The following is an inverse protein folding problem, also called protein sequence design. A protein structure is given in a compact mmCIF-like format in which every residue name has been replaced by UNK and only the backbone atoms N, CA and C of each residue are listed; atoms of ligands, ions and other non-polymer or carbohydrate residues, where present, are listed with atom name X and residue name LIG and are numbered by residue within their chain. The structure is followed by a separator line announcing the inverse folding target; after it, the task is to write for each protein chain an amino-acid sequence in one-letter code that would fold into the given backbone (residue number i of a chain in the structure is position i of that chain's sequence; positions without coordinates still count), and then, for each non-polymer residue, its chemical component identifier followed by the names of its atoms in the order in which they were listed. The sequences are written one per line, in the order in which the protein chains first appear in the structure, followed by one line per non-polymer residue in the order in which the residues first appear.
data_IF_207918714031
#
_entry.id   IF_207918714031
#
_cell.length_a   1.000
_cell.length_b   1.000
_cell.length_c   1.000
_cell.angle_alpha   90.00
_cell.angle_beta   90.00
_cell.angle_gamma   90.00
#
_symmetry.space_group_name_H-M   'P 1'
#
loop_
_entity.id
_entity.type
_entity.pdbx_description
1 polymer ?
#
# COMPACT_ATOMS: atom_id res chain seq x y z
N UNK A 1 13.49 -15.04 -12.99
CA UNK A 1 11.73 -15.24 -12.29
C UNK A 1 12.10 -14.40 -11.11
N UNK A 2 12.75 -16.13 -10.25
CA UNK A 2 13.20 -15.85 -8.75
C UNK A 2 13.67 -14.31 -7.99
N UNK A 3 14.21 -14.06 -8.46
CA UNK A 3 14.69 -12.51 -8.46
C UNK A 3 13.81 -11.06 -8.62
N UNK A 4 12.73 -11.64 -9.59
CA UNK A 4 11.82 -10.72 -10.12
C UNK A 4 10.96 -10.26 -8.84
N UNK A 5 10.24 -11.68 -8.71
CA UNK A 5 9.45 -12.06 -7.34
C UNK A 5 9.93 -11.55 -6.10
N UNK A 6 10.91 -11.84 -5.53
CA UNK A 6 11.92 -11.04 -4.49
C UNK A 6 11.44 -9.77 -4.61
N UNK A 7 11.80 -9.32 -5.47
CA UNK A 7 12.25 -7.20 -5.75
C UNK A 7 10.47 -7.22 -5.57
N UNK A 8 9.65 -7.46 -6.24
CA UNK A 8 8.24 -7.69 -6.67
C UNK A 8 8.09 -7.44 -4.51
N UNK A 9 7.99 -9.08 -3.56
CA UNK A 9 7.45 -9.21 -2.61
C UNK A 9 8.30 -7.80 -1.64
N UNK A 10 9.68 -7.73 -1.90
CA UNK A 10 10.00 -6.56 -1.07
C UNK A 10 9.82 -5.11 -1.35
N UNK A 11 8.99 -4.87 -2.50
CA UNK A 11 8.28 -3.54 -2.68
C UNK A 11 7.30 -3.41 -2.13
N UNK A 12 6.41 -4.28 -1.72
CA UNK A 12 5.24 -4.71 -1.32
C UNK A 12 5.32 -4.12 0.12
N UNK A 13 6.31 -4.79 0.43
CA UNK A 13 6.51 -5.24 1.99
C UNK A 13 6.63 -3.61 2.52
N UNK A 14 7.53 -2.55 1.73
CA UNK A 14 7.88 -1.59 1.90
C UNK A 14 6.45 -0.65 1.96
N UNK A 15 6.35 -0.72 0.90
CA UNK A 15 4.44 0.27 0.41
C UNK A 15 3.92 -0.30 1.98
N UNK A 16 3.35 -1.53 2.74
CA UNK A 16 2.63 -1.69 3.13
C UNK A 16 3.43 -1.00 5.14
N UNK A 17 4.60 -1.26 4.95
CA UNK A 17 5.01 -0.48 6.17
C UNK A 17 4.79 1.22 5.96
N UNK A 18 5.07 1.98 4.71
CA UNK A 18 4.37 2.99 4.62
C UNK A 18 3.16 3.67 4.89
N UNK A 19 2.66 2.86 4.41
CA UNK A 19 0.80 2.96 4.35
C UNK A 19 0.78 2.67 5.82
N UNK A 20 0.88 1.90 6.63
CA UNK A 20 0.65 1.60 7.61
C UNK A 20 1.40 2.57 8.70
N UNK A 21 2.78 3.75 8.67
CA UNK A 21 3.37 4.75 8.99
C UNK A 21 2.30 6.05 9.23
N UNK A 22 1.65 6.18 7.85
CA UNK A 22 1.14 7.15 6.83
C UNK A 22 -0.24 7.13 7.61
N UNK A 23 -0.86 5.71 8.06
CA UNK A 23 -2.39 5.23 8.87
C UNK A 23 -1.80 5.92 10.81
N UNK A 24 -0.95 5.33 11.14
CA UNK A 24 -0.24 6.08 12.61
C UNK A 24 -0.55 7.47 12.66
N UNK A 25 0.30 7.66 11.63
CA UNK A 25 0.37 9.50 11.39
C UNK A 25 -0.74 10.19 11.34
N UNK A 26 -1.97 9.91 10.34
CA UNK A 26 -3.45 9.93 10.93
C UNK A 26 -4.12 10.22 11.52
N UNK A 27 -4.19 9.20 12.96
CA UNK A 27 -4.42 9.59 13.92
C UNK A 27 -4.26 10.23 14.99
N UNK A 28 -2.74 11.15 14.51
CA UNK A 28 -2.60 11.84 15.27
C UNK A 28 -2.85 13.58 14.65
N UNK A 29 -3.40 13.67 13.72
CA UNK A 29 -4.21 14.55 13.34
C UNK A 29 -4.68 15.25 13.93
N UNK A 30 -4.80 16.40 14.85
CA UNK A 30 -6.04 16.96 15.96
C UNK A 30 -7.14 17.72 14.80
N UNK A 31 -6.93 18.29 13.72
CA UNK A 31 -7.63 19.14 12.72
C UNK A 31 -8.63 18.06 12.35
N UNK A 32 -9.94 18.12 12.19
CA UNK A 32 -11.23 16.95 11.90
C UNK A 32 -10.72 16.94 10.45
N UNK A 33 -11.25 18.38 10.18
CA UNK A 33 -11.63 18.77 8.60
C UNK A 33 -10.44 18.30 7.74
N UNK A 34 -8.61 18.47 8.01
CA UNK A 34 -7.73 18.54 7.65
C UNK A 34 -7.55 16.41 7.51
N UNK A 35 -8.10 16.01 8.82
CA UNK A 35 -7.61 14.59 8.72
C UNK A 35 -8.75 13.66 7.77
N UNK A 36 -10.07 14.40 7.59
CA UNK A 36 -10.89 14.22 6.51
C UNK A 36 -10.60 14.00 5.03
N UNK A 37 -9.98 15.10 4.77
CA UNK A 37 -8.84 15.09 3.37
C UNK A 37 -8.10 14.41 3.25
N UNK A 38 -7.29 13.79 4.15
CA UNK A 38 -5.67 13.31 4.23
C UNK A 38 -6.36 11.40 4.69
N UNK A 39 -7.33 11.52 4.98
CA UNK A 39 -8.19 9.89 5.09
C UNK A 39 -8.18 9.79 3.65
N UNK A 40 -8.88 10.43 2.80
CA UNK A 40 -10.11 10.35 1.45
C UNK A 40 -8.29 9.77 0.72
N UNK A 41 -7.23 10.79 0.75
CA UNK A 41 -6.42 10.82 0.00
C UNK A 41 -5.45 9.24 0.22
N UNK A 42 -5.23 8.80 1.67
CA UNK A 42 -4.85 7.38 1.97
C UNK A 42 -6.20 6.21 1.39
N UNK A 43 -7.12 6.34 1.77
CA UNK A 43 -7.94 5.32 1.30
C UNK A 43 -7.87 5.00 -0.47
N UNK A 44 -7.37 6.06 -1.02
CA UNK A 44 -7.31 6.06 -2.44
C UNK A 44 -5.71 5.43 -2.96
N UNK A 45 -4.82 5.74 -2.33
CA UNK A 45 -3.59 5.46 -1.99
C UNK A 45 -3.46 3.64 -1.66
N UNK A 46 -3.92 3.21 -0.76
CA UNK A 46 -4.43 2.01 -0.01
C UNK A 46 -5.60 1.06 -1.58
N UNK A 47 -6.29 1.77 -2.03
CA UNK A 47 -6.74 1.00 -2.92
C UNK A 47 -5.96 0.52 -4.03
N UNK A 48 -5.32 1.71 -4.61
CA UNK A 48 -4.06 1.47 -5.10
C UNK A 48 -3.52 0.51 -5.30
N UNK A 49 -2.64 0.52 -4.20
CA UNK A 49 -2.14 -0.19 -3.41
C UNK A 49 -2.04 -1.68 -3.76
N UNK A 50 -3.51 -2.04 -3.31
CA UNK A 50 -3.93 -3.52 -2.80
C UNK A 50 -4.68 -4.14 -4.22
N UNK A 51 -5.04 -3.07 -5.37
CA UNK A 51 -4.91 -3.76 -6.50
C UNK A 51 -4.04 -4.09 -7.46
N UNK A 52 -2.62 -3.31 -7.42
CA UNK A 52 -1.32 -3.20 -7.67
C UNK A 52 -0.86 -4.55 -7.19
N UNK A 53 -0.90 -5.22 -5.63
CA UNK A 53 -0.34 -6.40 -5.50
C UNK A 53 -1.33 -7.46 -5.74
N UNK A 54 -2.44 -6.98 -5.74
CA UNK A 54 -3.03 -7.84 -6.37
C UNK A 54 -3.17 -8.61 -7.64
N UNK A 55 -2.56 -7.96 -8.71
CA UNK A 55 -2.05 -8.24 -10.08
C UNK A 55 -0.89 -8.47 -9.88
N UNK A 56 -0.06 -8.39 -9.20
CA UNK A 56 1.28 -9.18 -8.96
C UNK A 56 1.54 -10.27 -8.25
N UNK A 57 0.59 -10.90 -7.63
CA UNK A 57 0.54 -12.23 -7.02
C UNK A 57 -0.48 -12.92 -8.23
N UNK A 58 -1.39 -12.53 -8.51
CA UNK A 58 -2.27 -12.80 -9.78
C UNK A 58 -0.82 -13.52 -10.91
N UNK A 59 -0.07 -12.63 -11.52
CA UNK A 59 1.51 -12.40 -11.96
C UNK A 59 1.69 -13.68 -12.39
N UNK A 60 2.47 -13.65 -10.72
CA UNK A 60 3.19 -14.63 -10.62
C UNK A 60 2.96 -15.87 -10.08
N UNK A 61 1.39 -16.32 -9.67
CA UNK A 61 0.74 -17.39 -9.75
C UNK A 61 0.80 -17.74 -11.04
N UNK A 62 0.56 -17.06 -11.89
CA UNK A 62 0.41 -17.64 -13.62
C UNK A 62 1.80 -18.43 -14.37
N UNK A 63 2.95 -17.80 -13.30
CA UNK A 63 4.71 -18.10 -13.70
C UNK A 63 4.99 -19.36 -13.33
N UNK A 64 4.28 -19.64 -12.49
CA UNK A 64 4.65 -21.20 -11.27
C UNK A 64 3.49 -21.76 -11.30
#
# INVERSE_FOLDING_TARGET
LLNLCQSQFGAIRRMYHELREKKEALQNVEDPHMRAELETEFEEESASTKRHTIGVMRLIGKLF
#
